data_IF_952572148178
#
_entry.id   IF_952572148178
#
_cell.length_a   1.000
_cell.length_b   1.000
_cell.length_c   1.000
_cell.angle_alpha   90.00
_cell.angle_beta   90.00
_cell.angle_gamma   90.00
#
_symmetry.space_group_name_H-M   'P 1'
#
loop_
_entity.id
_entity.type
_entity.pdbx_description
1 polymer ?
#
# COMPACT_ATOMS: atom_id res chain seq x y z
N UNK A 1 40.66 -9.54 8.91
CA UNK A 1 40.24 -8.93 7.77
C UNK A 1 38.56 -8.56 7.66
N UNK A 2 38.36 -8.10 7.91
CA UNK A 2 36.55 -7.80 7.95
C UNK A 2 36.87 -7.11 6.61
N UNK A 3 36.06 -7.71 5.14
CA UNK A 3 35.85 -7.60 3.95
C UNK A 3 34.56 -6.07 4.50
N UNK A 4 34.80 -5.11 4.30
CA UNK A 4 34.03 -4.34 4.42
C UNK A 4 33.08 -4.15 2.76
N UNK A 5 32.10 -4.77 2.73
CA UNK A 5 31.77 -4.84 1.16
C UNK A 5 30.80 -3.34 0.80
N UNK A 6 31.61 -2.73 -0.31
CA UNK A 6 31.45 -1.88 -0.71
C UNK A 6 29.86 -1.37 -1.05
N UNK A 7 29.38 -2.43 -1.08
CA UNK A 7 27.77 -3.27 -1.91
C UNK A 7 26.61 -3.13 -0.52
N UNK A 8 27.01 -3.43 0.67
CA UNK A 8 26.12 -3.15 1.34
C UNK A 8 25.07 -2.66 2.01
N UNK A 9 23.70 -2.74 1.33
CA UNK A 9 22.08 -2.06 1.80
C UNK A 9 22.14 -2.05 3.04
N UNK A 10 22.00 -0.83 3.62
CA UNK A 10 21.10 -0.59 5.19
C UNK A 10 19.81 -0.43 4.64
N UNK A 11 18.69 -1.01 5.19
CA UNK A 11 17.20 -0.47 5.42
C UNK A 11 16.67 -0.09 6.67
N UNK A 12 16.74 1.04 6.68
CA UNK A 12 16.26 1.48 8.19
C UNK A 12 14.30 1.44 7.62
N UNK A 13 13.82 1.23 8.87
CA UNK A 13 12.44 0.85 9.28
C UNK A 13 12.02 1.78 10.62
N UNK A 14 10.56 2.07 10.64
CA UNK A 14 10.18 2.93 11.93
C UNK A 14 9.64 1.65 12.29
N UNK A 15 10.34 1.02 13.86
CA UNK A 15 10.02 -0.45 14.26
C UNK A 15 9.89 -1.84 14.06
N UNK A 16 9.58 -2.68 13.74
CA UNK A 16 9.48 -4.19 13.92
C UNK A 16 9.35 -3.80 12.15
N UNK A 17 10.00 -4.82 11.05
CA UNK A 17 9.86 -4.89 10.08
C UNK A 17 8.82 -6.05 9.68
N UNK A 18 8.55 -6.74 10.78
CA UNK A 18 7.45 -7.70 10.71
C UNK A 18 5.96 -7.52 10.95
N UNK A 19 5.66 -6.16 10.80
CA UNK A 19 4.25 -5.69 10.98
C UNK A 19 3.75 -6.29 9.79
N UNK A 20 2.02 -6.44 10.04
CA UNK A 20 1.48 -6.51 8.75
C UNK A 20 0.66 -4.96 8.00
N UNK A 21 1.23 -4.57 7.41
CA UNK A 21 0.50 -3.27 6.77
C UNK A 21 1.01 -2.99 5.21
N UNK A 22 0.52 -2.57 4.54
CA UNK A 22 0.94 -2.21 2.73
C UNK A 22 2.66 -2.15 3.09
N UNK A 23 3.04 -1.32 3.12
CA UNK A 23 4.44 -0.44 3.67
C UNK A 23 5.32 -1.34 3.88
N UNK A 24 5.33 -2.18 5.40
CA UNK A 24 5.96 -2.88 5.90
C UNK A 24 6.30 -3.97 5.41
N UNK A 25 4.99 -4.58 4.61
CA UNK A 25 5.31 -6.00 3.19
C UNK A 25 6.21 -5.61 2.42
N UNK A 26 6.15 -4.56 1.97
CA UNK A 26 6.85 -3.54 0.43
C UNK A 26 8.11 -3.84 1.31
N UNK A 27 8.36 -3.34 1.98
CA UNK A 27 9.91 -3.21 2.70
C UNK A 27 10.09 -4.83 2.83
N UNK A 28 9.73 -5.53 3.56
CA UNK A 28 10.41 -6.88 3.95
C UNK A 28 10.51 -7.92 2.66
N UNK A 29 9.42 -7.34 1.62
CA UNK A 29 9.20 -8.91 0.42
C UNK A 29 10.76 -7.90 -0.71
N UNK A 30 10.97 -6.39 -0.69
CA UNK A 30 12.24 -6.07 -0.87
C UNK A 30 13.40 -6.30 -0.41
N UNK A 31 13.53 -6.47 1.05
CA UNK A 31 15.04 -6.88 1.86
C UNK A 31 14.84 -8.55 1.14
N UNK A 32 13.89 -9.37 1.18
CA UNK A 32 13.86 -10.70 1.00
C UNK A 32 14.61 -11.03 -0.43
N UNK A 33 13.70 -10.00 -1.71
CA UNK A 33 14.37 -9.94 -2.55
C UNK A 33 15.67 -9.58 -3.05
N UNK A 34 16.02 -8.51 -2.84
CA UNK A 34 17.36 -8.44 -2.16
C UNK A 34 18.52 -9.37 -1.76
N UNK A 35 18.06 -9.70 -1.04
CA UNK A 35 19.08 -11.31 -0.27
C UNK A 35 19.12 -12.20 -1.26
N UNK A 36 17.61 -12.80 -1.88
CA UNK A 36 18.10 -13.82 -2.52
C UNK A 36 18.85 -13.54 -3.71
N UNK A 37 18.80 -12.44 -4.46
CA UNK A 37 19.49 -12.12 -5.10
C UNK A 37 21.30 -11.59 -5.02
N UNK A 38 21.50 -12.36 -3.90
CA UNK A 38 22.72 -12.18 -3.32
C UNK A 38 23.30 -10.81 -2.73
N UNK A 39 22.75 -9.89 -2.46
CA UNK A 39 23.06 -8.49 -1.99
C UNK A 39 22.80 -8.52 -0.39
N UNK A 40 23.81 -8.34 0.05
CA UNK A 40 24.14 -8.01 1.35
C UNK A 40 23.26 -6.68 1.59
N UNK A 41 22.11 -7.54 2.91
CA UNK A 41 21.13 -6.03 3.23
C UNK A 41 20.76 -6.05 4.80
N UNK A 42 21.59 -5.61 5.61
CA UNK A 42 21.08 -4.72 6.75
C UNK A 42 19.98 -4.29 6.89
N UNK A 43 18.97 -4.96 8.03
CA UNK A 43 17.93 -3.84 8.51
C UNK A 43 18.08 -3.23 9.86
N UNK A 44 17.95 -1.80 9.81
CA UNK A 44 18.10 -1.20 11.48
C UNK A 44 16.28 -0.92 11.37
N UNK A 45 15.65 -1.57 12.49
CA UNK A 45 14.55 -1.23 13.22
C UNK A 45 14.51 -0.28 14.49
N UNK A 46 14.23 1.00 13.62
CA UNK A 46 14.19 1.75 14.97
C UNK A 46 12.90 2.20 15.77
N UNK A 47 13.69 2.44 17.20
CA UNK A 47 12.21 2.56 18.30
C UNK A 47 12.21 3.57 18.40
N UNK A 48 10.66 3.82 18.69
CA UNK A 48 10.34 5.18 18.98
C UNK A 48 11.12 6.61 19.53
N UNK A 49 11.93 5.91 19.81
CA UNK A 49 12.74 6.57 20.96
C UNK A 49 14.56 7.09 20.73
N UNK A 50 14.32 6.35 19.32
CA UNK A 50 15.82 6.35 18.51
C UNK A 50 15.85 7.53 18.40
N UNK A 51 17.76 7.44 19.16
CA UNK A 51 18.51 9.05 19.30
C UNK A 51 19.12 9.59 17.47
N UNK A 52 19.20 8.31 16.71
CA UNK A 52 19.61 8.22 15.62
C UNK A 52 21.12 7.50 15.98
N UNK A 53 21.75 7.19 16.95
CA UNK A 53 22.80 6.89 17.17
C UNK A 53 23.05 5.99 16.59
N UNK A 54 21.83 4.79 15.56
CA UNK A 54 22.88 3.28 14.51
C UNK A 54 22.88 3.92 13.33
N UNK A 55 22.42 5.59 12.72
CA UNK A 55 22.29 6.13 11.39
C UNK A 55 23.95 6.40 11.76
N UNK A 56 24.58 7.14 12.74
CA UNK A 56 25.71 7.85 13.17
C UNK A 56 26.51 7.10 13.47
N UNK A 57 26.46 5.90 13.84
CA UNK A 57 27.39 4.47 13.78
C UNK A 57 27.65 3.90 12.67
N UNK A 58 27.21 4.46 11.07
CA UNK A 58 27.09 4.04 10.10
C UNK A 58 28.66 4.44 9.48
N UNK A 59 29.44 3.72 8.81
CA UNK A 59 30.76 4.12 7.58
C UNK A 59 29.91 5.43 6.77
N UNK A 60 30.79 6.51 6.56
CA UNK A 60 30.81 7.29 5.27
C UNK A 60 30.57 6.07 3.94
N UNK A 61 29.96 6.97 2.97
CA UNK A 61 29.32 6.82 2.02
C UNK A 61 28.18 5.20 1.85
N UNK A 62 27.60 4.71 3.13
CA UNK A 62 27.22 3.32 3.28
C UNK A 62 26.03 3.85 2.55
N UNK A 63 25.32 3.14 1.55
CA UNK A 63 24.13 2.74 1.03
C UNK A 63 22.94 2.84 1.72
N UNK A 64 22.31 3.80 2.14
CA UNK A 64 21.25 3.79 2.75
C UNK A 64 20.23 3.93 2.43
N UNK A 65 18.85 3.36 2.58
CA UNK A 65 17.24 3.19 2.18
C UNK A 65 16.54 3.68 3.92
N UNK A 66 15.64 4.77 3.54
CA UNK A 66 15.07 5.15 4.73
C UNK A 66 13.77 5.48 4.03
N UNK A 67 12.80 4.57 4.90
CA UNK A 67 10.95 4.44 5.07
C UNK A 67 10.78 6.02 4.97
N UNK A 68 9.75 6.19 4.38
CA UNK A 68 9.24 7.25 4.41
C UNK A 68 8.67 7.79 5.64
N UNK A 69 7.81 6.66 6.53
CA UNK A 69 7.37 6.96 8.11
C UNK A 69 8.65 7.10 9.24
N UNK A 70 9.80 6.47 8.96
CA UNK A 70 10.77 6.58 9.70
C UNK A 70 11.60 8.00 9.41
N UNK A 71 11.43 8.57 8.36
CA UNK A 71 11.94 10.09 7.83
C UNK A 71 11.40 11.07 9.21
N UNK A 72 10.31 10.71 9.44
CA UNK A 72 9.47 11.99 10.37
C UNK A 72 10.23 12.01 11.72
N UNK A 73 10.30 10.44 12.73
CA UNK A 73 10.70 10.21 13.42
C UNK A 73 12.48 10.43 13.77
N UNK A 74 13.03 10.59 12.33
CA UNK A 74 14.32 10.99 12.51
C UNK A 74 14.83 12.02 11.85
N UNK A 75 13.63 12.90 11.67
CA UNK A 75 14.23 14.16 11.01
C UNK A 75 15.59 14.92 10.73
N UNK A 76 16.09 15.35 12.45
CA UNK A 76 17.65 16.02 12.70
C UNK A 76 18.50 15.15 12.35
N UNK A 77 18.18 13.64 13.02
CA UNK A 77 19.75 12.75 12.62
C UNK A 77 19.84 12.77 10.97
N UNK A 78 18.65 12.56 10.28
CA UNK A 78 18.71 12.95 9.14
C UNK A 78 19.28 13.87 7.95
N UNK A 79 18.99 14.87 9.07
CA UNK A 79 19.58 16.04 8.04
C UNK A 79 21.42 16.20 8.91
N UNK A 80 21.80 15.32 9.58
CA UNK A 80 22.99 15.10 9.96
C UNK A 80 24.01 14.37 9.15
N UNK A 81 23.03 12.95 8.73
CA UNK A 81 23.63 12.24 8.00
C UNK A 81 23.68 12.38 6.59
N UNK A 82 22.83 13.14 5.68
CA UNK A 82 22.67 13.07 4.01
C UNK A 82 23.86 13.48 4.21
N UNK A 83 25.07 14.37 4.54
CA UNK A 83 26.21 14.24 3.75
C UNK A 83 26.95 13.85 3.76
N UNK A 84 27.34 12.44 4.61
CA UNK A 84 28.39 11.26 4.48
C UNK A 84 27.80 10.10 3.81
N UNK A 85 26.51 9.87 4.52
CA UNK A 85 25.75 8.72 3.76
C UNK A 85 25.05 8.41 2.59
N UNK A 86 24.66 7.75 1.58
CA UNK A 86 24.06 7.58 0.46
C UNK A 86 22.66 7.26 0.61
N UNK A 87 22.08 8.44 1.07
CA UNK A 87 20.31 8.51 1.52
C UNK A 87 19.61 8.57 0.22
N UNK A 88 18.99 7.20 0.18
CA UNK A 88 17.85 7.03 -0.14
C UNK A 88 16.33 7.37 0.49
N UNK A 89 15.36 7.98 -0.13
CA UNK A 89 14.03 7.40 0.32
C UNK A 89 13.12 7.05 0.23
N UNK A 90 12.39 5.89 0.69
CA UNK A 90 11.35 4.99 0.47
C UNK A 90 10.11 5.53 0.40
N UNK A 91 9.54 6.44 -0.46
CA UNK A 91 7.94 6.80 -0.05
C UNK A 91 6.85 5.94 -0.14
N UNK A 92 6.29 5.64 0.30
CA UNK A 92 4.73 4.36 0.34
C UNK A 92 3.58 5.27 -0.29
N UNK A 93 3.78 6.54 0.34
CA UNK A 93 2.74 7.71 -0.09
C UNK A 93 3.19 9.00 0.89
N UNK A 94 2.36 10.26 0.49
CA UNK A 94 2.90 11.51 1.21
C UNK A 94 2.44 11.34 2.51
N UNK A 95 3.07 12.02 3.47
CA UNK A 95 2.98 12.15 4.97
C UNK A 95 1.47 13.43 5.07
N UNK A 96 1.47 14.19 4.33
CA UNK A 96 0.40 14.90 4.11
C UNK A 96 -0.65 14.51 3.91
N UNK A 97 -1.01 13.45 3.54
CA UNK A 97 -2.14 12.83 2.69
C UNK A 97 -2.52 11.68 3.28
N UNK A 98 -1.74 11.59 5.04
CA UNK A 98 -2.58 10.88 5.77
C UNK A 98 -4.08 10.87 6.05
N UNK A 99 -4.81 10.62 6.45
CA UNK A 99 -6.27 10.45 6.71
C UNK A 99 -6.16 11.36 8.46
N UNK A 100 -7.29 12.22 8.20
CA UNK A 100 -7.22 12.38 9.74
C UNK A 100 -6.64 13.67 10.26
N UNK A 101 -5.43 13.97 9.60
CA UNK A 101 -4.66 15.20 9.81
C UNK A 101 -5.69 16.36 9.10
N UNK A 102 -5.60 17.20 10.09
CA UNK A 102 -6.17 18.84 10.10
C UNK A 102 -5.48 19.25 8.76
N UNK A 103 -5.51 20.47 8.11
CA UNK A 103 -4.81 21.30 7.53
C UNK A 103 -3.67 21.83 7.60
N UNK A 104 -3.20 22.43 8.83
CA UNK A 104 -2.53 23.16 9.30
C UNK A 104 -1.16 21.76 9.84
N UNK A 105 -1.60 20.37 10.53
CA UNK A 105 -0.92 19.40 10.18
C UNK A 105 -0.53 18.58 9.62
N UNK A 106 -1.39 18.27 8.17
CA UNK A 106 -0.64 17.94 6.73
C UNK A 106 0.09 19.02 6.11
N UNK A 107 -0.32 20.30 6.27
CA UNK A 107 0.75 21.32 5.63
C UNK A 107 2.50 21.62 6.24
N UNK A 108 2.08 21.28 7.90
CA UNK A 108 3.50 20.74 8.41
C UNK A 108 3.88 19.54 8.30
N UNK A 109 3.36 18.56 8.20
CA UNK A 109 4.15 17.16 7.74
C UNK A 109 4.10 17.32 6.25
N UNK A 110 3.84 17.85 5.40
CA UNK A 110 4.35 18.25 3.95
C UNK A 110 5.89 19.34 4.20
N UNK A 111 6.02 20.15 4.74
CA UNK A 111 7.22 21.29 4.78
C UNK A 111 8.15 20.25 5.38
N UNK A 112 7.98 19.48 6.57
CA UNK A 112 8.86 18.59 7.05
C UNK A 112 9.30 17.52 5.79
N UNK A 113 8.45 17.00 5.17
CA UNK A 113 8.88 16.00 4.37
C UNK A 113 9.72 16.78 3.16
N UNK A 114 9.44 17.40 2.76
CA UNK A 114 10.38 18.41 1.54
C UNK A 114 11.20 18.71 2.38
N UNK A 115 11.55 19.25 3.35
CA UNK A 115 13.19 19.57 3.74
C UNK A 115 13.95 18.17 3.29
N UNK A 116 13.34 17.04 4.40
CA UNK A 116 13.83 16.03 4.61
C UNK A 116 14.26 15.63 2.96
N UNK A 117 13.45 15.40 1.82
CA UNK A 117 13.66 15.02 0.43
C UNK A 117 15.04 15.73 -0.68
N UNK A 118 14.51 17.02 0.49
CA UNK A 118 15.77 17.94 -0.38
C UNK A 118 17.15 17.69 -0.40
N UNK A 119 16.86 16.82 0.81
CA UNK A 119 18.71 16.56 1.39
C UNK A 119 18.98 14.65 1.45
N UNK A 120 17.88 13.67 0.69
CA UNK A 120 18.69 12.59 -0.08
C UNK A 120 19.07 12.87 -1.84
N UNK A 121 19.59 11.83 -1.87
CA UNK A 121 20.26 11.75 -3.28
C UNK A 121 19.24 11.32 -4.24
N UNK A 122 17.63 10.81 -3.62
CA UNK A 122 16.86 10.22 -4.59
C UNK A 122 15.67 9.48 -3.90
N UNK A 123 14.83 9.54 -4.37
CA UNK A 123 13.43 9.25 -3.72
C UNK A 123 12.89 7.76 -4.63
N UNK A 124 12.49 6.93 -3.75
CA UNK A 124 11.74 5.39 -4.47
C UNK A 124 9.98 5.54 -4.02
N UNK A 125 9.17 5.42 -4.95
CA UNK A 125 7.75 5.61 -5.02
C UNK A 125 7.32 4.44 -5.31
N UNK A 126 5.86 4.23 -5.21
CA UNK A 126 5.21 2.39 -5.44
C UNK A 126 4.58 3.37 -7.04
N UNK A 127 4.57 4.21 -7.32
CA UNK A 127 3.73 4.68 -8.34
C UNK A 127 4.03 5.92 -8.92
N UNK A 128 3.37 6.08 -9.80
CA UNK A 128 3.69 7.38 -10.30
C UNK A 128 2.47 8.48 -9.94
N UNK A 129 1.52 8.58 -9.35
CA UNK A 129 0.66 9.77 -8.28
C UNK A 129 1.57 9.58 -7.31
N UNK A 130 2.13 8.79 -6.28
CA UNK A 130 3.11 9.44 -5.08
C UNK A 130 4.61 10.16 -5.61
N UNK A 131 5.02 9.87 -6.77
CA UNK A 131 6.02 10.30 -7.36
C UNK A 131 5.94 11.78 -8.41
N UNK A 132 4.59 11.76 -8.64
CA UNK A 132 4.45 13.17 -9.24
C UNK A 132 3.83 14.18 -7.63
N UNK A 133 3.26 13.23 -6.55
CA UNK A 133 3.32 14.35 -5.23
C UNK A 133 4.35 14.60 -4.34
N UNK A 134 5.55 13.66 -4.34
CA UNK A 134 7.14 13.99 -4.38
C UNK A 134 7.35 15.07 -4.94
N UNK A 135 7.44 15.41 -6.36
CA UNK A 135 7.42 16.68 -7.74
C UNK A 135 7.20 17.69 -6.71
N UNK A 136 5.79 17.67 -6.56
CA UNK A 136 5.35 19.36 -5.74
C UNK A 136 6.51 19.82 -4.71
N UNK A 137 7.16 18.96 -3.68
CA UNK A 137 8.32 19.18 -2.64
C UNK A 137 9.52 19.88 -3.85
N UNK A 138 9.75 20.07 -4.84
CA UNK A 138 10.68 20.77 -5.31
C UNK A 138 11.78 19.46 -5.83
N UNK A 139 11.61 18.24 -5.68
CA UNK A 139 12.29 16.87 -6.20
C UNK A 139 12.33 17.08 -7.34
N UNK A 140 13.60 17.16 -7.79
CA UNK A 140 13.32 16.62 -9.66
C UNK A 140 13.06 15.37 -9.98
N UNK A 141 12.86 15.11 -10.92
CA UNK A 141 12.19 14.14 -11.64
C UNK A 141 13.28 12.90 -11.98
N UNK A 142 14.61 13.43 -12.21
CA UNK A 142 15.56 12.22 -12.34
C UNK A 142 16.58 11.70 -11.10
N UNK A 143 15.79 12.37 -9.85
CA UNK A 143 15.70 11.88 -8.78
C UNK A 143 14.91 11.08 -7.98
N UNK A 144 13.62 11.14 -8.70
CA UNK A 144 12.63 10.20 -8.52
C UNK A 144 12.41 8.69 -9.55
N UNK A 145 12.56 7.62 -8.91
CA UNK A 145 12.41 6.37 -9.36
C UNK A 145 10.72 5.33 -9.14
N UNK A 146 9.99 5.03 -10.02
CA UNK A 146 9.03 4.68 -9.46
C UNK A 146 9.47 3.28 -9.31
N UNK A 147 8.63 2.44 -8.29
CA UNK A 147 9.14 0.82 -8.69
C UNK A 147 7.85 0.17 -8.01
N UNK A 148 7.21 -0.08 -8.65
CA UNK A 148 5.84 -0.81 -8.55
C UNK A 148 5.61 -1.98 -7.20
N UNK A 149 5.25 -2.44 -6.50
CA UNK A 149 5.10 -3.61 -5.65
C UNK A 149 4.74 -4.78 -6.33
N UNK A 150 5.44 -5.68 -6.08
CA UNK A 150 5.25 -7.22 -6.55
C UNK A 150 4.03 -7.79 -6.18
N UNK A 151 3.26 -8.77 -6.95
CA UNK A 151 1.97 -9.23 -6.32
C UNK A 151 2.25 -10.77 -6.32
N UNK A 152 1.72 -10.88 -5.37
CA UNK A 152 1.82 -12.65 -5.13
C UNK A 152 0.44 -13.10 -5.87
N UNK A 153 1.02 -13.82 -7.13
CA UNK A 153 0.33 -14.98 -8.07
C UNK A 153 -0.66 -16.06 -7.66
N UNK A 154 -1.73 -16.24 -7.99
CA UNK A 154 -2.38 -17.45 -7.95
C UNK A 154 -1.11 -18.93 -7.95
N UNK A 155 -0.98 -19.70 -7.35
CA UNK A 155 -0.81 -20.86 -7.90
C UNK A 155 -1.28 -21.70 -8.96
N UNK A 156 -2.75 -21.78 -9.33
CA UNK A 156 -3.32 -21.83 -10.67
C UNK A 156 -4.42 -20.56 -11.15
N UNK A 157 -4.26 -20.25 -11.96
CA UNK A 157 -4.86 -19.04 -12.76
C UNK A 157 -6.43 -19.33 -12.31
N UNK A 158 -6.58 -18.85 -12.05
CA UNK A 158 -8.31 -18.08 -11.70
C UNK A 158 -9.46 -18.23 -12.54
N UNK A 159 -10.01 -19.17 -12.59
CA UNK A 159 -11.25 -19.89 -13.14
C UNK A 159 -12.13 -18.52 -13.34
N UNK A 160 -13.36 -18.48 -14.10
CA UNK A 160 -14.33 -18.19 -14.27
C UNK A 160 -15.55 -18.09 -12.64
N UNK A 161 -15.71 -17.03 -12.88
CA UNK A 161 -16.46 -15.99 -11.39
C UNK A 161 -17.90 -16.93 -11.54
N UNK A 162 -18.40 -17.04 -10.03
CA UNK A 162 -19.61 -17.12 -10.17
C UNK A 162 -20.49 -16.57 -10.37
N UNK A 163 -22.18 -16.70 -10.57
CA UNK A 163 -23.16 -16.09 -11.06
C UNK A 163 -24.15 -16.66 -10.27
N UNK A 164 -25.38 -15.37 -10.41
CA UNK A 164 -24.46 -14.02 -9.74
C UNK A 164 -23.35 -13.99 -8.89
N UNK A 165 -23.32 -12.85 -8.78
CA UNK A 165 -21.71 -12.23 -7.31
C UNK A 165 -22.81 -12.13 -6.12
N UNK A 166 -22.35 -12.36 -5.15
CA UNK A 166 -22.61 -12.88 -3.48
C UNK A 166 -21.82 -12.51 -2.67
N UNK A 167 -20.40 -13.45 -2.66
CA UNK A 167 -19.30 -13.05 -1.88
C UNK A 167 -18.77 -11.79 -2.03
N UNK A 168 -19.16 -11.12 -1.66
CA UNK A 168 -18.15 -9.61 -1.23
C UNK A 168 -16.98 -9.77 -0.34
N UNK A 169 -15.58 -9.20 -1.03
CA UNK A 169 -14.42 -9.43 0.23
C UNK A 169 -13.57 -8.19 0.05
N UNK A 170 -13.54 -7.71 1.67
CA UNK A 170 -12.75 -6.30 1.51
C UNK A 170 -11.49 -6.95 2.21
N UNK A 171 -10.36 -6.04 1.90
CA UNK A 171 -8.72 -6.71 2.61
C UNK A 171 -8.33 -5.64 3.20
N UNK A 172 -8.31 -4.95 4.62
CA UNK A 172 -7.71 -3.94 5.07
C UNK A 172 -7.78 -3.73 6.39
N UNK A 173 -6.63 -3.37 7.26
CA UNK A 173 -7.02 -3.08 8.31
C UNK A 173 -7.66 -2.12 8.62
N UNK A 174 -8.64 -2.48 9.84
CA UNK A 174 -9.33 -1.92 10.26
C UNK A 174 -9.39 -0.07 10.55
N UNK A 175 -8.62 0.96 9.53
CA UNK A 175 -8.40 2.06 10.25
C UNK A 175 -9.00 3.14 9.25
N UNK A 176 -9.41 4.29 9.60
CA UNK A 176 -10.00 5.36 8.83
C UNK A 176 -10.09 5.76 7.59
N UNK A 177 -8.70 5.53 7.52
CA UNK A 177 -8.67 5.98 5.50
C UNK A 177 -9.16 4.59 4.79
N UNK A 178 -9.41 3.27 5.35
CA UNK A 178 -9.76 2.71 4.21
C UNK A 178 -11.10 2.04 4.03
N UNK A 179 -12.30 3.33 4.92
CA UNK A 179 -13.73 3.76 4.56
C UNK A 179 -14.60 2.34 4.92
N UNK A 180 -14.38 2.05 6.05
CA UNK A 180 -15.01 0.44 6.26
C UNK A 180 -16.62 1.34 6.64
N UNK A 181 -16.54 2.13 7.18
CA UNK A 181 -18.07 2.76 7.74
C UNK A 181 -18.22 3.09 6.65
N UNK A 182 -18.16 3.48 5.50
CA UNK A 182 -18.41 4.18 4.15
C UNK A 182 -18.77 2.76 3.59
N UNK A 183 -18.20 1.79 3.37
CA UNK A 183 -18.25 0.59 2.89
C UNK A 183 -19.92 0.06 3.64
N UNK A 184 -19.92 -0.15 4.65
CA UNK A 184 -21.33 -0.53 5.75
C UNK A 184 -22.36 0.66 5.75
N UNK A 185 -22.35 1.89 5.14
CA UNK A 185 -23.28 2.75 4.94
C UNK A 185 -23.67 2.60 3.40
N UNK A 186 -22.70 1.92 2.32
CA UNK A 186 -23.26 1.66 0.96
C UNK A 186 -24.03 0.25 1.02
N UNK A 187 -23.73 -0.74 1.68
CA UNK A 187 -24.12 -1.72 1.93
C UNK A 187 -25.08 -1.47 2.26
N UNK A 188 -25.96 -1.00 2.97
CA UNK A 188 -27.24 -0.80 4.13
C UNK A 188 -28.18 -0.57 3.02
N UNK A 189 -27.37 0.18 1.53
CA UNK A 189 -28.82 1.07 0.92
C UNK A 189 -28.97 -0.33 -0.16
N UNK A 190 -28.31 -1.11 -0.04
CA UNK A 190 -28.90 -2.43 -1.09
C UNK A 190 -29.29 -3.46 -0.39
N UNK A 191 -29.77 -3.50 0.89
CA UNK A 191 -30.05 -4.98 1.63
C UNK A 191 -30.95 -5.47 0.98
N UNK A 192 -31.67 -5.16 0.21
CA UNK A 192 -32.97 -5.95 -0.70
C UNK A 192 -32.01 -7.00 -1.84
N UNK A 193 -30.60 -6.77 -1.74
CA UNK A 193 -30.37 -8.10 -2.72
C UNK A 193 -29.74 -9.20 -1.78
N UNK A 194 -29.51 -10.09 -2.30
CA UNK A 194 -28.44 -11.28 -1.49
C UNK A 194 -27.37 -11.25 -2.16
N UNK A 195 -26.18 -10.70 -0.50
CA UNK A 195 -24.78 -10.62 -0.63
C UNK A 195 -24.30 -10.91 0.76
N UNK A 196 -23.38 -11.63 0.66
CA UNK A 196 -22.49 -11.24 1.55
C UNK A 196 -21.18 -10.44 1.73
N UNK A 197 -20.56 -9.62 3.12
CA UNK A 197 -19.18 -9.58 2.95
C UNK A 197 -17.78 -9.93 4.20
N UNK A 198 -16.94 -10.51 3.81
CA UNK A 198 -16.04 -10.51 4.69
C UNK A 198 -14.95 -9.61 4.45
N UNK A 199 -14.71 -8.89 5.55
CA UNK A 199 -13.73 -8.13 5.54
C UNK A 199 -12.15 -8.75 6.83
N UNK A 200 -11.46 -8.84 6.37
CA UNK A 200 -10.15 -9.52 6.28
C UNK A 200 -8.96 -8.51 6.79
N UNK A 201 -8.24 -8.20 8.28
CA UNK A 201 -7.39 -7.17 8.38
C UNK A 201 -7.53 -6.92 9.60
N UNK A 202 -6.51 -6.36 10.75
CA UNK A 202 -6.30 -5.81 11.76
C UNK A 202 -7.78 -5.32 12.52
N UNK A 203 -8.35 -5.67 13.42
CA UNK A 203 -8.95 -5.00 14.55
C UNK A 203 -7.98 -4.14 15.25
N UNK A 204 -7.13 -4.11 15.24
CA UNK A 204 -6.51 -3.84 16.65
C UNK A 204 -5.53 -2.59 16.46
N UNK A 205 -5.81 -2.42 15.40
CA UNK A 205 -4.46 -1.50 14.65
C UNK A 205 -5.00 -0.13 14.89
N UNK A 206 -6.25 0.01 14.77
CA UNK A 206 -7.04 1.64 15.19
C UNK A 206 -8.72 0.46 16.23
N UNK A 207 -8.62 0.60 17.43
CA UNK A 207 -9.92 0.37 17.95
C UNK A 207 -10.86 0.94 18.14
N UNK A 208 -10.54 2.30 17.50
CA UNK A 208 -11.24 3.34 17.94
C UNK A 208 -12.72 3.52 16.82
N UNK A 209 -12.09 3.11 15.48
CA UNK A 209 -12.66 2.69 14.29
C UNK A 209 -13.09 1.18 13.79
N UNK A 210 -12.75 0.22 14.54
CA UNK A 210 -13.44 -1.03 15.14
C UNK A 210 -14.54 -1.31 15.69
N UNK A 211 -14.39 -0.12 16.43
CA UNK A 211 -15.46 -0.42 17.66
C UNK A 211 -17.05 0.69 16.66
N UNK A 212 -16.26 2.00 16.22
CA UNK A 212 -17.70 2.16 15.39
C UNK A 212 -17.74 1.26 14.34
N UNK A 213 -17.18 0.65 13.73
CA UNK A 213 -17.58 -0.41 12.50
C UNK A 213 -18.40 -1.07 13.05
N UNK A 214 -18.13 -1.01 14.07
CA UNK A 214 -19.00 -2.69 14.66
C UNK A 214 -20.50 -2.37 15.52
N UNK A 215 -20.53 -0.82 15.74
CA UNK A 215 -21.74 -0.66 16.09
C UNK A 215 -22.66 -0.04 14.93
N UNK A 216 -22.02 0.51 14.27
CA UNK A 216 -23.03 0.68 12.76
C UNK A 216 -23.26 -0.47 12.21
N UNK A 217 -22.72 -1.59 11.66
CA UNK A 217 -23.31 -2.60 11.46
C UNK A 217 -24.57 -3.36 12.16
N UNK A 218 -24.13 -3.17 13.20
CA UNK A 218 -25.51 -3.45 14.94
C UNK A 218 -26.60 -2.59 14.03
N UNK A 219 -26.59 -1.11 14.16
CA UNK A 219 -27.53 -0.68 14.13
C UNK A 219 -28.27 -0.65 12.69
N UNK A 220 -27.31 -0.82 11.41
CA UNK A 220 -28.04 -0.93 10.62
C UNK A 220 -29.04 -2.29 10.10
N UNK A 221 -28.46 -3.42 11.03
CA UNK A 221 -28.88 -4.61 11.25
C UNK A 221 -28.23 -5.35 9.79
N UNK A 222 -27.37 -4.93 9.91
CA UNK A 222 -26.07 -5.97 8.93
C UNK A 222 -25.11 -7.24 9.17
N UNK A 223 -25.48 -7.34 10.98
CA UNK A 223 -24.93 -8.19 11.38
C UNK A 223 -24.45 -9.99 11.37
N UNK A 224 -25.42 -10.64 10.31
CA UNK A 224 -25.25 -11.44 9.63
C UNK A 224 -24.95 -11.82 8.07
N UNK A 225 -24.62 -10.65 7.62
CA UNK A 225 -23.92 -10.50 6.53
C UNK A 225 -22.74 -10.09 6.35
N UNK A 226 -22.45 -9.28 7.31
CA UNK A 226 -20.90 -8.67 7.14
C UNK A 226 -20.25 -9.25 8.50
N UNK A 227 -18.79 -9.98 7.89
CA UNK A 227 -17.94 -10.43 9.17
C UNK A 227 -16.94 -10.11 9.03
N UNK A 228 -16.13 -9.48 9.68
CA UNK A 228 -15.01 -9.08 10.49
C UNK A 228 -14.18 -10.47 10.82
N UNK A 229 -13.29 -10.67 10.16
CA UNK A 229 -12.52 -11.93 10.14
C UNK A 229 -11.89 -11.66 10.90
N UNK A 230 -10.49 -10.60 11.05
CA UNK A 230 -9.62 -9.86 11.85
C UNK A 230 -7.95 -10.46 10.93
N UNK A 231 -7.28 -10.30 11.37
CA UNK A 231 -5.72 -10.63 10.70
C UNK A 231 -5.81 -11.81 10.39
N UNK A 232 -5.51 -12.47 8.98
CA UNK A 232 -4.89 -13.80 8.49
C UNK A 232 -3.98 -14.31 8.27
N UNK A 233 -3.64 -15.35 8.59
CA UNK A 233 -2.29 -15.38 7.94
C UNK A 233 -2.34 -15.67 6.46
N UNK A 234 -1.36 -15.84 4.87
CA UNK A 234 -1.21 -15.30 4.35
C UNK A 234 -2.27 -16.52 3.59
N UNK A 235 -2.37 -17.99 3.57
CA UNK A 235 -2.78 -18.72 2.80
C UNK A 235 -4.47 -18.51 3.54
N UNK A 236 -4.60 -17.95 4.41
CA UNK A 236 -6.16 -17.78 4.82
C UNK A 236 -6.74 -16.71 3.60
N UNK A 237 -5.84 -15.86 3.74
CA UNK A 237 -5.86 -14.32 2.82
C UNK A 237 -6.18 -14.93 1.65
N UNK A 238 -5.44 -15.74 0.85
CA UNK A 238 -5.43 -16.17 0.00
C UNK A 238 -6.53 -17.39 -0.61
N UNK A 239 -6.57 -17.90 0.63
CA UNK A 239 -8.52 -18.65 0.37
C UNK A 239 -9.43 -17.84 0.03
N UNK A 240 -9.19 -16.73 0.81
CA UNK A 240 -10.63 -15.19 0.64
C UNK A 240 -10.86 -14.88 -0.50
N UNK A 241 -9.87 -14.77 -1.34
CA UNK A 241 -9.65 -14.00 -2.53
C UNK A 241 -10.02 -15.04 -3.53
N UNK A 242 -9.74 -15.90 -3.20
CA UNK A 242 -10.62 -17.14 -4.26
C UNK A 242 -11.60 -17.73 -4.02
N UNK A 243 -12.60 -17.62 -2.71
CA UNK A 243 -13.91 -18.00 -2.15
C UNK A 243 -14.57 -16.71 -3.00
N UNK A 244 -13.86 -15.45 -2.63
CA UNK A 244 -15.40 -14.47 -3.37
C UNK A 244 -15.27 -14.47 -4.37
N UNK A 245 -16.45 -13.65 -4.79
CA UNK A 245 -16.81 -13.11 -6.32
C UNK A 245 -16.33 -11.88 -6.96
N UNK A 246 -16.37 -10.96 -5.97
CA UNK A 246 -15.79 -9.43 -6.31
C UNK A 246 -15.14 -8.88 -5.00
N UNK A 247 -13.84 -8.11 -5.10
CA UNK A 247 -13.73 -6.85 -4.62
C UNK A 247 -14.04 -5.90 -3.98
N UNK A 248 -13.93 -5.47 -3.24
CA UNK A 248 -14.83 -4.16 -2.09
C UNK A 248 -13.99 -3.45 -1.47
N UNK A 249 -13.21 -1.93 -1.52
CA UNK A 249 -12.27 -1.60 -1.29
C UNK A 249 -12.56 0.37 -1.06
N UNK A 250 -13.14 0.56 -0.28
CA UNK A 250 -13.16 2.12 -0.22
C UNK A 250 -12.73 3.49 0.03
N UNK A 251 -11.33 3.03 -0.17
CA UNK A 251 -10.37 3.71 0.56
C UNK A 251 -10.33 5.38 0.30
N UNK A 252 -10.34 5.79 1.32
CA UNK A 252 -9.72 7.62 1.14
C UNK A 252 -8.84 7.93 0.55
N UNK A 253 -7.49 7.15 0.66
CA UNK A 253 -5.78 7.52 0.18
C UNK A 253 -5.13 5.93 -0.48
N UNK A 254 -4.37 5.98 -1.56
CA UNK A 254 -3.67 4.87 -1.83
C UNK A 254 -2.26 5.32 -2.34
N UNK A 255 -1.24 4.49 -1.91
CA UNK A 255 0.04 5.22 -3.10
C UNK A 255 0.03 4.38 -4.11
N UNK A 256 -0.51 2.93 -3.49
CA UNK A 256 -0.42 1.70 -4.34
C UNK A 256 -1.85 1.27 -4.46
N UNK A 257 -2.08 0.43 -3.46
CA UNK A 257 -3.02 0.08 -3.03
C UNK A 257 -2.81 -1.65 -3.52
N UNK A 258 -1.77 -2.72 -2.87
CA UNK A 258 -1.53 -3.43 -3.52
C UNK A 258 -3.04 -4.64 -3.26
N UNK A 259 -3.65 -4.66 -2.29
CA UNK A 259 -4.60 -5.58 -2.47
C UNK A 259 -5.72 -5.13 -3.05
N UNK A 260 -5.58 -4.20 -4.00
CA UNK A 260 -6.59 -4.47 -5.42
C UNK A 260 -5.79 -5.13 -6.56
N UNK A 261 -4.42 -5.09 -6.57
CA UNK A 261 -3.39 -5.88 -7.63
C UNK A 261 -3.65 -7.57 -7.45
N UNK A 262 -3.57 -7.57 -5.68
CA UNK A 262 -4.25 -8.83 -5.36
C UNK A 262 -5.38 -9.52 -5.85
N UNK A 263 -6.20 -8.85 -6.09
CA UNK A 263 -7.91 -9.35 -6.13
C UNK A 263 -7.58 -9.26 -7.66
N UNK A 264 -7.02 -8.29 -8.42
CA UNK A 264 -7.24 -8.72 -10.11
C UNK A 264 -6.44 -9.56 -10.56
N UNK A 265 -4.83 -10.13 -9.58
CA UNK A 265 -4.56 -11.35 -10.26
C UNK A 265 -5.16 -12.57 -9.92
N UNK A 266 -6.18 -12.75 -8.71
CA UNK A 266 -7.22 -13.61 -8.60
C UNK A 266 -8.66 -13.59 -9.45
N UNK A 267 -8.35 -12.72 -10.59
CA UNK A 267 -9.86 -11.93 -11.03
C UNK A 267 -10.82 -11.70 -10.74
N UNK A 268 -11.12 -10.89 -9.75
CA UNK A 268 -11.90 -10.50 -9.09
C UNK A 268 -12.23 -8.90 -9.73
N UNK A 269 -13.86 -8.75 -9.96
CA UNK A 269 -14.40 -7.48 -10.22
C UNK A 269 -14.19 -6.46 -9.01
N UNK A 270 -13.37 -5.58 -9.37
CA UNK A 270 -13.16 -4.38 -8.60
C UNK A 270 -13.99 -3.42 -8.30
N UNK A 271 -14.10 -3.41 -7.32
CA UNK A 271 -15.01 -2.04 -6.76
C UNK A 271 -14.07 -1.17 -5.57
N UNK A 272 -13.70 0.36 -6.52
CA UNK A 272 -12.78 1.18 -5.65
C UNK A 272 -13.37 2.41 -5.61
N UNK A 273 -12.44 3.46 -4.98
CA UNK A 273 -12.62 5.13 -5.33
C UNK A 273 -11.55 5.42 -6.54
N UNK A 274 -11.49 6.12 -6.72
CA UNK A 274 -10.96 7.43 -7.36
C UNK A 274 -9.30 8.12 -6.66
N UNK A 275 -9.36 7.86 -5.69
CA UNK A 275 -8.33 8.53 -4.63
C UNK A 275 -6.86 8.06 -4.80
N UNK A 276 -6.00 8.58 -4.55
CA UNK A 276 -4.23 8.26 -4.88
C UNK A 276 -4.66 7.19 -6.49
N UNK A 277 -3.48 6.68 -6.09
CA UNK A 277 -2.78 5.87 -7.34
C UNK A 277 -3.84 4.67 -7.37
N UNK A 278 -5.04 4.76 -7.15
CA UNK A 278 -6.13 4.02 -7.32
C UNK A 278 -6.56 3.63 -8.89
N UNK A 279 -6.83 4.27 -9.33
CA UNK A 279 -6.85 4.95 -11.13
C UNK A 279 -5.49 4.47 -11.65
N UNK A 280 -4.06 4.36 -11.05
CA UNK A 280 -3.65 3.36 -11.82
C UNK A 280 -2.74 2.12 -11.80
N UNK A 281 -3.64 1.68 -10.72
CA UNK A 281 -3.25 0.32 -10.38
C UNK A 281 -4.64 -0.21 -10.59
N UNK A 282 -5.40 -0.04 -10.46
CA UNK A 282 -7.20 -0.27 -11.00
C UNK A 282 -7.69 0.46 -12.32
N UNK A 283 -7.53 -0.81 -13.69
CA UNK A 283 -7.61 -0.04 -14.91
C UNK A 283 -9.07 -0.09 -15.50
N UNK A 284 -10.01 0.21 -15.98
CA UNK A 284 -11.52 0.38 -16.15
C UNK A 284 -11.94 -0.99 -16.84
N UNK A 285 -11.01 -1.80 -17.46
CA UNK A 285 -11.55 -2.82 -17.80
C UNK A 285 -11.63 -3.62 -16.32
N UNK A 286 -10.86 -3.60 -15.28
CA UNK A 286 -10.92 -4.40 -14.46
C UNK A 286 -11.64 -4.06 -13.33
N UNK A 287 -12.49 -2.97 -13.64
CA UNK A 287 -13.13 -2.27 -11.90
C UNK A 287 -13.97 -1.21 -12.09
N UNK A 288 -14.95 -0.81 -11.23
CA UNK A 288 -15.44 0.19 -10.95
C UNK A 288 -15.07 1.21 -10.26
N UNK A 289 -14.77 2.32 -10.53
CA UNK A 289 -14.25 3.27 -9.62
C UNK A 289 -15.37 4.17 -9.38
N UNK A 290 -15.19 4.91 -8.09
CA UNK A 290 -16.40 5.93 -7.54
C UNK A 290 -15.59 7.06 -6.54
N UNK A 291 -15.75 8.24 -7.11
CA UNK A 291 -16.18 8.76 -6.15
C UNK A 291 -15.48 8.94 -4.72
N UNK A 292 -14.47 9.14 -3.79
CA UNK A 292 -14.24 8.72 -2.40
C UNK A 292 -14.94 9.48 -1.52
N UNK A 293 -15.23 9.01 -0.13
CA UNK A 293 -16.47 9.62 0.64
C UNK A 293 -18.09 9.42 -0.21
N UNK A 294 -18.41 8.48 -1.10
CA UNK A 294 -19.75 8.72 -1.87
C UNK A 294 -20.15 7.15 -1.53
N UNK A 295 -21.00 7.29 -0.49
CA UNK A 295 -21.65 5.58 0.26
C UNK A 295 -22.70 5.47 -0.45
N UNK A 296 -23.25 6.23 -1.54
CA UNK A 296 -24.39 6.17 -2.66
C UNK A 296 -23.87 5.55 -4.00
N UNK A 297 -22.27 6.29 -4.60
CA UNK A 297 -21.90 6.32 -5.55
C UNK A 297 -21.53 4.70 -5.17
N UNK A 298 -20.66 4.17 -4.19
CA UNK A 298 -20.57 2.67 -4.06
C UNK A 298 -21.49 2.01 -4.05
N UNK A 299 -22.37 2.16 -3.42
CA UNK A 299 -23.83 1.61 -3.44
C UNK A 299 -24.03 0.93 -4.71
N UNK A 300 -24.57 1.94 -5.50
CA UNK A 300 -24.60 1.52 -7.08
C UNK A 300 -23.74 1.23 -8.06
N UNK A 301 -22.38 1.16 -7.97
CA UNK A 301 -21.42 0.27 -8.41
C UNK A 301 -21.43 -1.12 -7.98
N UNK A 302 -21.41 -1.06 -6.83
CA UNK A 302 -21.88 -2.63 -5.94
C UNK A 302 -22.79 -3.46 -6.08
N UNK A 303 -24.30 -2.28 -6.80
CA UNK A 303 -25.59 -3.74 -7.10
C UNK A 303 -25.48 -3.76 -8.59
N UNK A 304 -24.74 -2.59 -9.60
CA UNK A 304 -24.55 -2.70 -11.02
C UNK A 304 -23.75 -4.34 -11.04
N UNK A 305 -22.54 -4.50 -10.27
CA UNK A 305 -21.89 -5.91 -10.39
C UNK A 305 -22.21 -6.79 -9.73
N UNK A 306 -23.46 -6.66 -9.01
CA UNK A 306 -24.51 -8.14 -8.22
C UNK A 306 -25.44 -8.21 -9.67
N UNK A 307 -26.17 -7.38 -9.99
CA UNK A 307 -27.46 -7.32 -10.89
C UNK A 307 -27.14 -7.35 -12.48
N UNK A 308 -26.00 -7.46 -12.81
CA UNK A 308 -26.22 -7.30 -14.03
C UNK A 308 -24.57 -8.42 -14.01
N UNK A 309 -24.82 -9.68 -14.56
CA UNK A 309 -23.66 -10.72 -14.97
C UNK A 309 -22.62 -10.76 -15.65
N UNK A 310 -23.69 -9.77 -16.33
CA UNK A 310 -22.31 -9.46 -18.28
C UNK A 310 -21.32 -8.47 -17.33
N UNK A 311 -21.46 -7.53 -16.79
CA UNK A 311 -20.75 -6.87 -16.27
C UNK A 311 -19.72 -7.42 -15.54
N UNK A 312 -20.25 -8.13 -14.73
CA UNK A 312 -19.05 -8.86 -13.70
C UNK A 312 -18.09 -9.59 -14.02
N UNK A 313 -18.68 -10.55 -15.44
CA UNK A 313 -17.91 -11.32 -16.24
C UNK A 313 -17.20 -10.57 -16.94
N UNK A 314 -17.72 -9.60 -17.28
CA UNK A 314 -16.27 -8.76 -18.19
C UNK A 314 -15.25 -8.23 -17.25
N UNK A 315 -15.25 -7.46 -16.17
CA UNK A 315 -14.71 -6.75 -15.13
C UNK A 315 -14.13 -8.21 -14.77
N UNK A 316 -14.10 -9.34 -14.40
CA UNK A 316 -13.34 -10.23 -13.97
C UNK A 316 -12.33 -10.95 -15.02
N UNK A 317 -12.61 -10.80 -16.18
CA UNK A 317 -12.16 -10.95 -17.19
C UNK A 317 -10.68 -10.10 -17.28
N UNK A 318 -11.66 -9.08 -17.82
CA UNK A 318 -10.12 -7.89 -17.58
C UNK A 318 -9.01 -7.62 -16.08
N UNK A 319 -10.02 -8.32 -14.97
CA UNK A 319 -8.98 -8.35 -13.58
C UNK A 319 -8.17 -9.53 -13.87
N UNK A 320 -8.47 -10.45 -14.35
CA UNK A 320 -7.55 -11.57 -15.14
C UNK A 320 -6.45 -11.12 -15.97
N UNK A 321 -6.26 -10.40 -16.87
CA UNK A 321 -5.59 -9.97 -17.97
C UNK A 321 -4.63 -8.77 -17.58
N UNK A 322 -4.96 -7.80 -16.30
CA UNK A 322 -4.27 -6.86 -15.70
C UNK A 322 -3.65 -7.55 -14.61
N UNK A 323 -4.11 -8.51 -14.28
CA UNK A 323 -3.26 -9.39 -12.83
C UNK A 323 -1.85 -9.78 -13.51
N UNK A 324 -1.96 -10.36 -14.70
CA UNK A 324 -1.27 -11.12 -14.92
C UNK A 324 -0.17 -10.41 -15.64
N UNK A 325 -0.29 -8.98 -16.17
CA UNK A 325 0.63 -7.61 -16.31
C UNK A 325 1.25 -7.92 -15.05
N UNK A 326 1.15 -8.11 -13.82
CA UNK A 326 1.75 -7.05 -12.30
C UNK A 326 2.35 -8.17 -12.66
N UNK A 327 4.09 -7.32 -11.95
CA UNK A 327 5.12 -7.88 -11.35
C UNK A 327 4.98 -8.58 -10.35
N UNK A 328 5.85 -9.58 -10.34
CA UNK A 328 5.47 -10.70 -9.01
C UNK A 328 7.13 -9.76 -8.29
N UNK A 329 7.56 -10.68 -7.10
CA UNK A 329 8.22 -9.91 -6.22
C UNK A 329 9.49 -10.23 -6.81
N UNK A 330 9.99 -10.82 -7.37
CA UNK A 330 11.67 -11.19 -7.98
C UNK A 330 11.61 -9.83 -9.25
N UNK A 331 10.70 -9.41 -10.21
CA UNK A 331 10.81 -8.56 -10.75
C UNK A 331 10.91 -7.09 -10.42
N UNK A 332 10.47 -7.15 -9.00
CA UNK A 332 10.00 -6.00 -8.13
C UNK A 332 10.89 -5.91 -7.58
N UNK A 333 12.10 -6.89 -7.27
CA UNK A 333 13.23 -6.50 -6.41
C UNK A 333 14.27 -5.99 -7.39
N UNK A 334 14.00 -6.74 -8.47
CA UNK A 334 15.24 -6.48 -9.69
C UNK A 334 14.63 -5.05 -9.98
N UNK A 335 14.04 -4.73 -10.25
CA UNK A 335 13.68 -3.06 -10.89
C UNK A 335 13.54 -2.30 -9.47
N UNK A 336 13.71 -2.83 -8.25
CA UNK A 336 14.20 -1.79 -7.42
C UNK A 336 15.48 -1.91 -7.23
N UNK A 337 16.75 -2.60 -7.13
CA UNK A 337 17.62 -2.70 -6.97
C UNK A 337 18.16 -1.98 -8.06
N UNK A 338 17.99 -1.71 -9.68
CA UNK A 338 18.11 -1.28 -10.64
C UNK A 338 17.85 0.50 -10.19
N UNK A 339 17.11 0.45 -9.81
CA UNK A 339 16.26 1.79 -9.39
C UNK A 339 17.37 2.49 -8.09
N UNK A 340 18.32 1.81 -7.17
CA UNK A 340 18.20 2.28 -6.17
C UNK A 340 19.99 1.94 -6.68
N UNK A 341 19.99 1.63 -7.10
CA UNK A 341 21.77 1.80 -7.80
C UNK A 341 22.08 2.96 -8.77
N UNK A 342 21.47 3.12 -9.20
CA UNK A 342 20.98 4.34 -10.26
C UNK A 342 20.97 5.70 -9.05
N UNK A 343 20.38 5.84 -8.20
CA UNK A 343 20.15 6.98 -7.58
C UNK A 343 21.06 7.14 -6.43
N UNK A 344 21.21 6.20 -5.96
CA UNK A 344 23.00 6.15 -5.09
C UNK A 344 23.89 6.59 -5.87
N UNK A 345 23.86 6.19 -6.83
CA UNK A 345 25.13 6.43 -7.92
C UNK A 345 25.32 8.71 -8.10
N UNK A 346 23.74 9.35 -8.22
CA UNK A 346 24.01 10.52 -8.14
C UNK A 346 24.42 11.19 -7.83
N UNK A 347 25.18 12.63 -7.62
CA UNK A 347 25.42 13.61 -6.75
C UNK A 347 24.41 14.18 -5.30
N UNK A 348 25.22 14.05 -4.63
CA UNK A 348 24.68 15.40 -3.32
C UNK A 348 23.87 15.74 -4.11
N UNK A 349 22.50 16.31 -3.50
CA UNK A 349 22.14 17.55 -3.74
C UNK A 349 22.82 19.26 -3.04
N UNK A 350 23.00 19.96 -3.65
CA UNK A 350 23.48 21.20 -3.56
C UNK A 350 23.22 21.65 -2.03
#
# INVERSE_FOLDING_TARGET
MTHRSDDEIVFVVPGRLDQLTGGYLFDRRIVEGLRARGRAVRVIELSAQADGAPLAALADDTKTVVDGLALADCAEVMVGQARRLRLIAFIHGPLAQETGLSPAAAKRAAEVEAELLSRVRGVLCPSHRTAGAVETYGISRERIAVVPPGTAKPTRPPGPRRSPVRALLCVANLVPRKGHELLVEALARIRDLDWSLSCVGSLERDPTTTRAVRRLIRAVGLGRRITLAGQCPPQSVARAYRAADAFVLPSFHEGYGMVYAEAMAHGLPVIATTAGAIPETVPPEAGLLVPPGDPAALARAVRRVITQPVLAARLGAGSRVAGARLPDWAQAAETWESAFDRLAALDRPP
#
